data_IF_713912182618
#
_entry.id   IF_713912182618
#
_cell.length_a   1.000
_cell.length_b   1.000
_cell.length_c   1.000
_cell.angle_alpha   90.00
_cell.angle_beta   90.00
_cell.angle_gamma   90.00
#
_symmetry.space_group_name_H-M   'P 1'
#
loop_
_entity.id
_entity.type
_entity.pdbx_description
1 polymer ?
#
# COMPACT_ATOMS: atom_id res chain seq x y z
N UNK A 1 -4.61 -11.48 12.56
CA UNK A 1 -3.73 -10.77 11.66
C UNK A 1 -3.72 -9.07 12.44
N UNK A 2 -2.82 -8.66 12.40
CA UNK A 2 -2.81 -6.85 12.74
C UNK A 2 -4.20 -6.47 12.57
N UNK A 3 -4.63 -6.06 11.37
CA UNK A 3 -5.84 -5.45 11.15
C UNK A 3 -6.99 -6.21 11.76
N UNK A 4 -7.13 -7.68 11.77
CA UNK A 4 -8.44 -7.82 12.40
C UNK A 4 -8.22 -7.33 14.05
N UNK A 5 -7.27 -7.25 14.37
CA UNK A 5 -6.94 -7.16 15.97
C UNK A 5 -7.37 -5.46 16.34
N UNK A 6 -6.79 -4.88 15.22
CA UNK A 6 -7.03 -3.51 15.41
C UNK A 6 -9.08 -3.17 15.15
N UNK A 7 -9.27 -3.87 13.98
CA UNK A 7 -10.69 -3.43 13.71
C UNK A 7 -11.78 -4.00 15.19
N UNK A 8 -11.02 -5.22 15.23
CA UNK A 8 -12.15 -5.62 17.05
C UNK A 8 -12.16 -4.40 17.63
N UNK A 9 -10.82 -3.86 18.01
CA UNK A 9 -10.91 -3.04 18.79
C UNK A 9 -11.51 -1.59 18.68
N UNK A 10 -11.26 -1.39 17.81
CA UNK A 10 -11.78 0.24 17.24
C UNK A 10 -13.37 -0.24 16.93
N UNK A 11 -13.90 -1.13 16.49
CA UNK A 11 -15.46 -1.20 15.80
C UNK A 11 -15.62 -0.95 14.40
N UNK A 12 -14.57 -0.75 13.77
CA UNK A 12 -14.65 -0.33 12.53
C UNK A 12 -13.90 -1.32 11.58
N UNK A 13 -14.41 -1.13 10.18
CA UNK A 13 -13.83 -1.93 9.30
C UNK A 13 -12.10 -1.11 8.96
N UNK A 14 -11.35 -1.97 8.72
CA UNK A 14 -9.34 -1.79 8.67
C UNK A 14 -9.13 -2.35 7.76
N UNK A 15 -8.40 -1.87 7.18
CA UNK A 15 -7.30 -2.76 5.53
C UNK A 15 -5.70 -1.99 6.13
N UNK A 16 -5.11 -2.75 5.60
CA UNK A 16 -3.46 -2.51 5.33
C UNK A 16 -3.66 -1.71 4.36
N UNK A 17 -2.60 -0.69 4.17
CA UNK A 17 -2.73 -0.18 2.52
C UNK A 17 -2.19 -1.02 1.79
N UNK A 18 -2.37 -0.72 0.65
CA UNK A 18 -1.83 -0.67 -0.49
C UNK A 18 -1.27 -0.07 -2.24
N UNK A 19 0.52 0.42 -1.56
CA UNK A 19 0.71 1.87 -2.15
C UNK A 19 0.72 1.79 -3.26
N UNK A 20 0.79 0.30 -4.04
CA UNK A 20 0.84 0.33 -5.57
C UNK A 20 -0.50 -0.31 -6.57
N UNK A 21 -1.25 -0.14 -5.30
CA UNK A 21 -3.15 -0.33 -6.34
C UNK A 21 -3.22 0.72 -7.37
N UNK A 22 -3.42 -0.09 -8.39
CA UNK A 22 -4.06 1.07 -9.62
C UNK A 22 -2.30 1.46 -10.24
N UNK A 23 -1.04 1.00 -9.71
CA UNK A 23 -0.07 1.34 -10.99
C UNK A 23 0.52 0.77 -11.86
N UNK A 24 0.35 0.41 -13.24
CA UNK A 24 0.58 -0.44 -14.18
C UNK A 24 2.63 -0.73 -13.77
N UNK A 25 2.82 -2.01 -13.55
CA UNK A 25 4.09 -2.17 -13.26
C UNK A 25 4.34 -3.74 -14.18
N UNK A 26 5.65 -4.10 -14.81
CA UNK A 26 6.11 -5.47 -15.19
C UNK A 26 5.74 -6.49 -14.18
N UNK A 27 4.95 -7.44 -14.14
CA UNK A 27 5.10 -9.02 -13.58
C UNK A 27 5.93 -9.47 -12.26
N UNK A 28 7.10 -8.99 -13.19
CA UNK A 28 8.32 -9.35 -12.73
C UNK A 28 8.46 -8.86 -11.36
N UNK A 29 8.40 -7.70 -11.07
CA UNK A 29 8.23 -6.97 -10.23
C UNK A 29 7.10 -7.16 -9.00
N UNK A 30 6.22 -7.67 -9.04
CA UNK A 30 4.91 -8.07 -8.43
C UNK A 30 5.04 -8.47 -7.09
N UNK A 31 6.55 -9.26 -6.87
CA UNK A 31 6.99 -10.26 -5.29
C UNK A 31 7.52 -9.13 -4.57
N UNK A 32 8.83 -8.05 -5.21
CA UNK A 32 8.88 -7.35 -4.63
C UNK A 32 8.42 -6.03 -3.63
N UNK A 33 7.14 -5.60 -5.01
CA UNK A 33 6.22 -4.61 -4.85
C UNK A 33 5.13 -5.15 -3.59
N UNK A 34 5.04 -6.39 -3.12
CA UNK A 34 3.93 -6.97 -2.25
C UNK A 34 5.22 -7.14 -0.99
N UNK A 35 6.61 -7.55 -1.01
CA UNK A 35 7.32 -6.89 -0.33
C UNK A 35 7.62 -5.93 0.87
N UNK A 36 7.70 -4.77 0.01
CA UNK A 36 7.50 -3.20 0.23
C UNK A 36 6.78 -2.67 0.97
N UNK A 37 5.20 -3.34 0.08
CA UNK A 37 4.00 -3.01 0.93
C UNK A 37 3.71 -1.83 1.35
N UNK A 38 3.10 -1.66 2.93
CA UNK A 38 2.56 -0.43 3.25
C UNK A 38 3.69 0.67 3.54
N UNK A 39 4.79 0.00 3.79
CA UNK A 39 5.96 1.37 4.33
C UNK A 39 6.68 2.07 3.18
N UNK A 40 6.22 1.71 1.87
CA UNK A 40 6.46 2.39 1.06
C UNK A 40 5.91 3.67 0.41
N UNK A 41 4.66 3.99 1.50
CA UNK A 41 3.38 4.79 0.74
C UNK A 41 3.64 6.15 0.86
N UNK A 42 4.30 6.95 1.10
CA UNK A 42 5.19 8.04 1.05
C UNK A 42 5.57 8.07 0.42
N UNK A 43 6.82 7.08 -0.12
CA UNK A 43 7.61 7.07 -1.48
C UNK A 43 6.49 7.27 -2.47
N UNK A 44 5.67 6.61 -2.68
CA UNK A 44 4.82 6.29 -4.01
C UNK A 44 4.27 7.50 -4.17
N UNK A 45 3.79 8.34 -2.91
CA UNK A 45 2.96 9.35 -3.01
C UNK A 45 3.90 10.40 -3.64
N UNK A 46 4.95 10.67 -3.28
CA UNK A 46 6.05 11.79 -3.58
C UNK A 46 6.02 11.46 -5.22
N UNK A 47 6.36 10.17 -5.74
CA UNK A 47 6.66 10.08 -6.87
C UNK A 47 5.46 10.36 -7.67
N UNK A 48 3.72 10.04 -7.18
CA UNK A 48 3.39 10.10 -7.98
C UNK A 48 3.02 11.99 -8.52
N UNK A 49 3.11 12.38 -7.52
CA UNK A 49 2.77 13.80 -7.35
C UNK A 49 3.91 14.36 -8.39
N UNK A 50 5.49 14.14 -8.46
CA UNK A 50 6.66 14.20 -9.49
C UNK A 50 5.68 14.52 -10.97
N UNK A 51 4.98 13.15 -11.06
CA UNK A 51 4.50 12.77 -12.39
C UNK A 51 3.72 13.47 -13.08
N UNK A 52 2.50 13.64 -11.79
CA UNK A 52 1.14 14.14 -12.16
C UNK A 52 1.12 16.14 -12.36
N UNK A 53 2.42 16.62 -11.46
CA UNK A 53 2.79 17.76 -11.87
C UNK A 53 3.73 18.56 -12.58
#
# INVERSE_FOLDING_TARGET
KLAEYVSTKLGRPIEIAKPFKGLLYPEALQAHLAELGPSFAVAVGLAQKAVSG
#
